data_IF_757562837460
#
_entry.id   IF_757562837460
#
_cell.length_a   1.000
_cell.length_b   1.000
_cell.length_c   1.000
_cell.angle_alpha   90.00
_cell.angle_beta   90.00
_cell.angle_gamma   90.00
#
_symmetry.space_group_name_H-M   'P 1'
#
loop_
_entity.id
_entity.type
_entity.pdbx_description
1 polymer ?
#
# COMPACT_ATOMS: atom_id res chain seq x y z
N UNK A 1 -4.97 13.37 -23.01
CA UNK A 1 -4.84 14.50 -21.35
C UNK A 1 -3.54 14.12 -20.51
N UNK A 2 -2.80 15.00 -20.38
CA UNK A 2 -1.98 14.58 -19.49
C UNK A 2 -2.35 14.29 -17.70
N UNK A 3 -1.35 13.44 -17.58
CA UNK A 3 -1.75 12.60 -16.53
C UNK A 3 -1.49 13.16 -15.02
N UNK A 4 -2.36 13.81 -13.85
CA UNK A 4 -2.02 14.24 -13.08
C UNK A 4 -1.21 14.00 -11.76
N UNK A 5 -1.12 12.73 -11.60
CA UNK A 5 -0.46 12.16 -10.86
C UNK A 5 0.98 12.62 -10.22
N UNK A 6 1.67 12.82 -9.44
CA UNK A 6 2.59 13.87 -9.30
C UNK A 6 4.00 12.61 -9.35
N UNK A 7 4.76 13.19 -10.20
CA UNK A 7 5.72 12.07 -11.11
C UNK A 7 5.63 11.63 -12.25
N UNK A 8 3.96 12.01 -12.73
CA UNK A 8 3.54 10.98 -14.19
C UNK A 8 3.55 11.87 -15.25
N UNK A 9 4.55 11.51 -16.06
CA UNK A 9 4.56 12.41 -17.22
C UNK A 9 4.17 11.64 -18.50
N UNK A 10 2.98 10.83 -18.30
CA UNK A 10 2.58 10.21 -19.36
C UNK A 10 1.14 11.06 -19.20
N UNK A 11 0.77 10.91 -21.28
CA UNK A 11 -0.09 11.63 -21.61
C UNK A 11 -0.81 10.63 -22.68
N UNK A 12 -2.12 10.70 -22.33
CA UNK A 12 -3.03 9.32 -22.30
C UNK A 12 -4.29 9.98 -23.17
N UNK A 13 -5.27 9.07 -23.94
CA UNK A 13 -6.22 9.72 -24.71
C UNK A 13 -7.68 9.91 -23.45
N UNK A 14 -8.47 10.81 -23.83
CA UNK A 14 -9.07 10.94 -22.47
C UNK A 14 -9.94 10.12 -22.14
N UNK A 15 -10.27 8.90 -23.13
CA UNK A 15 -11.40 7.57 -23.06
C UNK A 15 -10.28 6.82 -21.94
N UNK A 16 -9.37 6.98 -22.37
CA UNK A 16 -8.54 5.82 -21.99
C UNK A 16 -8.00 6.22 -20.25
N UNK A 17 -8.01 7.65 -19.64
CA UNK A 17 -7.45 8.16 -18.67
C UNK A 17 -8.09 7.41 -17.63
N UNK A 18 -9.36 6.86 -17.01
CA UNK A 18 -9.80 6.43 -16.37
C UNK A 18 -9.45 5.28 -16.06
N UNK A 19 -8.63 3.88 -16.93
CA UNK A 19 -7.95 2.95 -17.08
C UNK A 19 -6.57 3.40 -16.55
N UNK A 20 -6.07 4.17 -16.95
CA UNK A 20 -4.86 4.47 -16.95
C UNK A 20 -4.39 5.35 -15.18
N UNK A 21 -5.23 5.76 -14.94
CA UNK A 21 -5.19 5.79 -13.50
C UNK A 21 -5.43 4.43 -12.63
N UNK A 22 -6.08 3.54 -13.63
CA UNK A 22 -6.27 2.40 -12.43
C UNK A 22 -4.78 1.24 -12.31
N UNK A 23 -4.03 1.89 -13.14
CA UNK A 23 -2.59 0.87 -13.50
C UNK A 23 -1.35 1.99 -13.44
N UNK A 24 -1.70 3.52 -13.19
CA UNK A 24 -0.86 4.57 -13.17
C UNK A 24 0.41 4.46 -11.90
N UNK A 25 1.48 4.14 -11.86
CA UNK A 25 2.66 3.49 -10.69
C UNK A 25 3.04 4.58 -9.63
N UNK A 26 2.29 5.94 -10.05
CA UNK A 26 2.51 7.35 -9.20
C UNK A 26 1.44 7.52 -8.54
N UNK A 27 0.16 7.07 -9.10
CA UNK A 27 -0.80 7.55 -8.57
C UNK A 27 -0.83 7.13 -6.62
N UNK A 28 -0.93 7.64 -6.00
CA UNK A 28 -1.16 8.28 -4.35
C UNK A 28 -2.32 6.77 -4.37
N UNK A 29 -1.71 5.76 -3.80
CA UNK A 29 -2.85 4.74 -3.24
C UNK A 29 -3.47 4.23 -1.80
N UNK A 30 -3.80 4.22 -0.86
CA UNK A 30 -4.18 3.82 0.30
C UNK A 30 -3.64 2.66 0.71
N UNK A 31 -2.82 2.43 1.93
CA UNK A 31 -2.49 1.14 2.43
C UNK A 31 -3.35 -0.13 2.27
N UNK A 32 -3.40 -1.01 2.09
CA UNK A 32 -4.66 -2.16 1.96
C UNK A 32 -4.54 -2.36 3.96
N UNK A 33 -3.94 -2.49 4.39
CA UNK A 33 -4.31 -2.83 5.95
C UNK A 33 -5.53 -1.91 6.54
N UNK A 34 -6.31 -2.05 7.38
CA UNK A 34 -7.68 -1.41 7.51
C UNK A 34 -7.24 -0.50 8.88
N UNK A 35 -6.03 -0.43 9.70
CA UNK A 35 -5.66 0.25 10.70
C UNK A 35 -4.62 1.28 9.99
N UNK A 36 -4.27 1.03 8.53
CA UNK A 36 -3.10 2.10 8.38
C UNK A 36 -3.43 3.18 7.34
N UNK A 37 -3.87 3.98 8.01
CA UNK A 37 -4.14 5.75 6.82
C UNK A 37 -2.99 5.70 6.07
N UNK A 38 -1.64 5.34 6.34
CA UNK A 38 -0.75 5.70 5.25
C UNK A 38 -1.30 5.56 3.53
N UNK A 39 -0.79 7.06 2.75
CA UNK A 39 -0.78 6.58 1.22
C UNK A 39 0.57 7.14 0.87
N UNK A 40 0.91 6.23 -0.48
CA UNK A 40 2.09 6.26 -0.60
C UNK A 40 1.92 6.08 -2.77
N UNK A 41 2.58 5.99 -3.26
CA UNK A 41 2.64 6.02 -5.16
C UNK A 41 2.52 4.03 -4.84
N UNK A 42 1.97 3.95 -5.57
CA UNK A 42 1.68 2.53 -6.15
C UNK A 42 2.95 1.43 -6.28
N UNK A 43 3.62 2.42 -6.76
CA UNK A 43 5.01 1.38 -6.93
C UNK A 43 5.93 1.20 -5.36
N UNK A 44 5.62 2.24 -4.27
CA UNK A 44 6.47 2.10 -3.50
C UNK A 44 5.38 1.13 -2.49
N UNK A 45 4.13 0.81 -2.72
CA UNK A 45 3.09 0.58 -2.15
C UNK A 45 3.50 -1.20 -1.35
N UNK A 46 4.06 -2.03 -2.57
CA UNK A 46 4.45 -3.30 -1.78
C UNK A 46 5.67 -3.01 -0.54
N UNK A 47 6.34 -2.02 -0.62
CA UNK A 47 8.15 -2.23 -0.12
C UNK A 47 6.94 -1.41 1.39
N UNK A 48 6.20 -0.63 1.15
CA UNK A 48 5.55 -0.19 2.61
C UNK A 48 4.68 -1.44 2.88
N UNK A 49 3.65 -2.28 2.37
CA UNK A 49 2.68 -3.32 2.93
C UNK A 49 3.55 -4.44 3.87
N UNK A 50 4.83 -4.65 3.26
CA UNK A 50 6.19 -5.67 4.11
C UNK A 50 6.61 -4.74 5.21
N UNK A 51 6.60 -3.82 5.52
CA UNK A 51 7.19 -2.76 6.65
C UNK A 51 6.14 -2.01 7.48
N UNK A 52 4.56 -2.31 7.63
CA UNK A 52 3.55 -1.59 7.74
C UNK A 52 3.56 -2.02 9.02
N UNK A 53 3.57 -1.38 10.21
CA UNK A 53 3.34 -1.72 11.44
C UNK A 53 1.98 -2.58 11.83
N UNK A 54 0.62 -2.36 11.22
CA UNK A 54 -0.81 -2.97 10.78
C UNK A 54 -0.57 -4.23 10.05
N UNK A 55 0.84 -4.55 9.36
CA UNK A 55 -0.04 -5.77 8.89
C UNK A 55 -0.19 -7.38 9.65
N UNK A 56 -0.57 -7.99 9.52
CA UNK A 56 -0.80 -9.35 10.22
C UNK A 56 -0.03 -10.24 10.77
N UNK A 57 0.75 -10.79 11.82
CA UNK A 57 1.53 -11.93 11.75
C UNK A 57 1.22 -12.64 12.82
N UNK A 58 1.70 -13.75 12.47
CA UNK A 58 1.31 -14.93 13.14
C UNK A 58 2.79 -15.19 14.42
N UNK A 59 2.30 -15.42 15.89
CA UNK A 59 3.32 -15.45 16.73
C UNK A 59 4.14 -17.36 16.29
N UNK A 60 5.28 -17.27 16.28
CA UNK A 60 6.03 -18.45 15.55
C UNK A 60 6.39 -19.14 17.11
N UNK A 61 5.94 -18.65 18.07
CA UNK A 61 6.62 -19.22 19.57
C UNK A 61 6.15 -19.99 20.12
N UNK A 62 4.85 -20.30 19.66
CA UNK A 62 4.01 -21.80 19.80
C UNK A 62 2.52 -21.66 19.83
N UNK A 63 2.24 -19.77 20.67
CA UNK A 63 0.97 -19.72 20.95
C UNK A 63 0.25 -19.37 19.81
N UNK A 64 0.42 -18.86 18.30
CA UNK A 64 -0.35 -19.25 17.62
C UNK A 64 -1.04 -17.85 17.00
N UNK A 65 -1.31 -17.06 18.00
CA UNK A 65 -2.04 -15.69 18.16
C UNK A 65 -1.83 -15.15 16.82
N UNK A 66 -2.70 -14.70 15.91
CA UNK A 66 -2.24 -13.71 15.22
C UNK A 66 -2.82 -12.31 15.11
N UNK A 67 -1.66 -10.63 15.10
CA UNK A 67 -1.68 -9.60 15.50
C UNK A 67 -1.00 -8.95 14.67
N UNK A 68 -1.25 -7.72 14.73
CA UNK A 68 -0.25 -6.47 14.02
C UNK A 68 0.91 -7.15 14.27
N UNK A 69 2.09 -6.53 13.40
CA UNK A 69 3.77 -5.97 13.85
C UNK A 69 3.73 -5.57 14.67
N UNK A 70 3.59 -4.45 15.11
CA UNK A 70 3.23 -3.64 16.43
C UNK A 70 3.14 -4.13 17.34
N UNK A 71 1.98 -4.78 17.41
CA UNK A 71 1.63 -5.61 18.94
C UNK A 71 2.44 -6.78 18.83
N UNK A 72 3.33 -7.56 18.19
CA UNK A 72 4.01 -8.54 18.10
C UNK A 72 5.27 -8.29 18.54
N UNK A 73 5.90 -7.69 18.70
CA UNK A 73 6.87 -6.51 19.27
C UNK A 73 7.04 -6.70 20.79
N UNK A 74 5.72 -6.53 21.04
CA UNK A 74 5.27 -6.23 22.72
C UNK A 74 4.57 -7.59 23.13
N UNK A 75 4.66 -8.97 22.61
CA UNK A 75 3.94 -10.15 22.81
C UNK A 75 5.33 -11.01 23.37
N UNK A 76 4.78 -11.65 24.48
CA UNK A 76 5.75 -12.06 25.03
C UNK A 76 5.07 -13.62 25.44
#
# INVERSE_FOLDING_TARGET
VKCRSPGCSARVAVSTYTTHLGVCEFKEVPCPHSLCEHRCPRRTLEDHVKTCPHRMLTCQLGCRATMSAGELENHS
#
